data_IF_019086727048
#
_entry.id   IF_019086727048
#
_cell.length_a   1.000
_cell.length_b   1.000
_cell.length_c   1.000
_cell.angle_alpha   90.00
_cell.angle_beta   90.00
_cell.angle_gamma   90.00
#
_symmetry.space_group_name_H-M   'P 1'
#
loop_
_entity.id
_entity.type
_entity.pdbx_description
1 polymer ?
#
# COMPACT_ATOMS: atom_id res chain seq x y z
N UNK A 1 2.44 -9.50 16.71
CA UNK A 1 1.64 -9.97 14.86
C UNK A 1 1.07 -8.34 14.49
N UNK A 2 1.61 -8.28 13.47
CA UNK A 2 1.62 -7.19 12.85
C UNK A 2 -0.26 -7.02 12.20
N UNK A 3 -0.96 -5.38 12.49
CA UNK A 3 -1.99 -5.27 12.64
C UNK A 3 -2.14 -5.34 10.82
N UNK A 4 -3.72 -5.46 10.21
CA UNK A 4 -3.89 -5.37 9.32
C UNK A 4 -3.64 -3.58 8.50
N UNK A 5 -3.47 -2.15 9.27
CA UNK A 5 -3.17 -1.12 8.82
C UNK A 5 -1.56 -1.25 8.51
N UNK A 6 -0.86 -2.17 9.31
CA UNK A 6 0.11 -1.76 9.44
C UNK A 6 0.91 -2.32 8.27
N UNK A 7 0.01 -3.76 8.02
CA UNK A 7 0.42 -4.95 7.34
C UNK A 7 -0.06 -4.05 5.39
N UNK A 8 -0.88 -2.87 5.35
CA UNK A 8 -1.04 -2.42 4.40
C UNK A 8 -0.21 -1.36 3.85
N UNK A 9 -0.22 -0.69 5.23
CA UNK A 9 0.98 0.66 4.67
C UNK A 9 2.43 0.02 4.67
N UNK A 10 3.13 -0.99 4.90
CA UNK A 10 4.16 -1.30 4.69
C UNK A 10 4.03 -1.86 3.18
N UNK A 11 3.17 -2.62 2.67
CA UNK A 11 2.76 -2.97 1.27
C UNK A 11 2.90 -2.11 0.35
N UNK A 12 2.13 -1.09 0.78
CA UNK A 12 2.00 0.09 -0.03
C UNK A 12 3.72 0.93 -0.50
N UNK A 13 4.43 0.75 0.73
CA UNK A 13 5.47 1.75 0.82
C UNK A 13 6.84 0.83 -0.40
N UNK A 14 6.70 -0.77 0.29
CA UNK A 14 7.39 -1.70 -0.64
C UNK A 14 7.06 -1.62 -2.22
N UNK A 15 5.82 -1.52 -2.60
CA UNK A 15 5.63 -1.46 -4.24
C UNK A 15 5.56 -0.24 -4.67
N UNK A 16 5.84 0.95 -3.91
CA UNK A 16 6.37 2.38 -4.56
C UNK A 16 7.89 2.28 -4.48
N UNK A 17 8.53 1.72 -3.83
CA UNK A 17 9.68 1.57 -3.45
C UNK A 17 10.25 0.29 -5.13
N UNK A 18 9.50 -0.58 -5.35
CA UNK A 18 9.61 -1.42 -6.62
C UNK A 18 9.21 -0.29 -7.83
N UNK A 19 7.98 0.50 -8.04
CA UNK A 19 8.03 1.50 -8.90
C UNK A 19 9.22 2.24 -9.43
N UNK A 20 9.72 3.04 -8.18
CA UNK A 20 10.91 3.75 -8.14
C UNK A 20 12.08 2.78 -8.87
N UNK A 21 12.28 1.43 -8.71
CA UNK A 21 13.29 0.70 -9.13
C UNK A 21 13.25 -0.25 -10.45
N UNK A 22 12.00 0.02 -11.45
CA UNK A 22 11.26 -0.61 -12.12
C UNK A 22 12.16 -0.12 -13.41
N UNK A 23 13.07 -1.21 -14.02
CA UNK A 23 13.20 -0.64 -15.70
C UNK A 23 12.17 -0.52 -16.56
N UNK A 24 11.46 -0.96 -16.64
CA UNK A 24 10.20 -0.96 -17.77
C UNK A 24 8.88 0.50 -16.86
N UNK A 25 8.37 0.57 -18.32
CA UNK A 25 7.30 1.69 -17.76
C UNK A 25 5.46 0.62 -16.94
N UNK A 26 6.31 -0.57 -17.62
CA UNK A 26 4.71 -1.75 -17.71
C UNK A 26 5.17 -1.95 -16.44
N UNK A 27 6.05 -2.19 -15.73
CA UNK A 27 6.38 -2.48 -14.29
C UNK A 27 5.90 -1.06 -13.26
N UNK A 28 6.66 -0.46 -13.98
CA UNK A 28 6.39 1.00 -13.16
C UNK A 28 5.02 1.09 -12.63
N UNK A 29 4.16 0.62 -13.89
CA UNK A 29 2.75 1.21 -14.00
C UNK A 29 1.92 0.32 -12.87
N UNK A 30 2.31 -1.08 -12.35
CA UNK A 30 2.06 -2.44 -12.12
C UNK A 30 2.29 -1.66 -10.70
N UNK A 31 3.23 -1.42 -10.06
CA UNK A 31 4.04 -1.31 -9.22
C UNK A 31 3.01 -0.55 -8.85
N UNK A 32 2.87 0.87 -9.11
CA UNK A 32 2.01 1.83 -9.05
C UNK A 32 0.82 1.81 -8.59
N UNK A 33 0.20 1.01 -9.18
CA UNK A 33 -1.20 0.52 -9.18
C UNK A 33 -1.81 -0.37 -7.72
N UNK A 34 -0.24 -1.36 -7.69
CA UNK A 34 -0.37 -2.27 -6.31
C UNK A 34 -0.23 -1.31 -4.92
N UNK A 35 0.50 -0.54 -5.10
CA UNK A 35 0.44 0.61 -4.13
C UNK A 35 -0.61 1.24 -3.51
N UNK A 36 -0.97 1.83 -4.68
CA UNK A 36 -2.30 2.73 -4.65
C UNK A 36 -3.60 1.84 -3.81
N UNK A 37 -3.87 0.34 -4.43
CA UNK A 37 -4.06 -0.45 -3.86
C UNK A 37 -3.92 -0.83 -2.57
N UNK A 38 -2.80 -0.68 -1.54
CA UNK A 38 -2.28 -1.25 -0.35
C UNK A 38 -2.86 -0.05 0.46
N UNK A 39 -2.49 1.27 -0.21
CA UNK A 39 -2.73 2.68 0.70
C UNK A 39 -4.37 2.68 0.56
N UNK A 40 -5.38 2.86 -0.20
CA UNK A 40 -6.59 2.51 0.09
C UNK A 40 -7.05 1.29 0.94
N UNK A 41 -6.26 0.40 1.01
CA UNK A 41 -6.89 -0.56 2.37
C UNK A 41 -6.35 -0.28 3.76
N UNK A 42 -5.05 0.40 3.18
CA UNK A 42 -4.41 0.99 5.14
C UNK A 42 -4.99 2.06 5.41
N UNK A 43 -5.77 3.04 4.64
CA UNK A 43 -6.83 4.19 4.64
C UNK A 43 -8.11 3.49 5.45
N UNK A 44 -8.65 2.53 4.57
CA UNK A 44 -10.05 2.11 5.21
C UNK A 44 -10.01 1.83 6.90
N UNK A 45 -8.55 0.96 7.03
CA UNK A 45 -8.76 -0.17 8.03
C UNK A 45 -8.01 1.08 9.16
N UNK A 46 -7.65 2.05 8.85
CA UNK A 46 -7.33 3.27 9.61
C UNK A 46 -8.77 4.04 10.24
N UNK A 47 -9.77 3.93 9.42
CA UNK A 47 -10.82 4.64 9.85
C UNK A 47 -11.61 3.82 10.50
N UNK A 48 -11.63 2.13 10.07
CA UNK A 48 -12.65 1.51 10.90
C UNK A 48 -12.13 1.36 12.56
N UNK A 49 -10.30 1.72 13.01
CA UNK A 49 -9.92 2.13 13.72
C UNK A 49 -10.55 3.02 14.93
N UNK A 50 -10.69 4.37 14.49
CA UNK A 50 -10.82 5.51 14.89
C UNK A 50 -12.25 5.30 15.16
N UNK A 51 -13.28 5.05 14.15
CA UNK A 51 -14.66 4.55 13.75
C UNK A 51 -14.86 4.03 15.50
N UNK A 52 -14.53 3.28 15.65
CA UNK A 52 -14.38 1.87 17.00
C UNK A 52 -13.81 2.33 18.20
N UNK A 53 -13.33 3.46 17.98
CA UNK A 53 -12.34 4.21 19.47
C UNK A 53 -13.79 4.99 20.40
#
# INVERSE_FOLDING_TARGET
MESDYRYYTRRAAEERTRAERAITDEARSRHRELAKMFASKAAQRSEEQYANG
#
